data_IF_509790068875
#
_entry.id   IF_509790068875
#
_cell.length_a   1.000
_cell.length_b   1.000
_cell.length_c   1.000
_cell.angle_alpha   90.00
_cell.angle_beta   90.00
_cell.angle_gamma   90.00
#
_symmetry.space_group_name_H-M   'P 1'
#
loop_
_entity.id
_entity.type
_entity.pdbx_description
1 polymer ?
#
# COMPACT_ATOMS: atom_id res chain seq x y z
N UNK A 1 -0.75 -1.24 11.70
CA UNK A 1 -0.42 0.52 11.25
C UNK A 1 0.42 -0.11 10.50
N UNK A 2 -0.06 0.50 8.77
CA UNK A 2 0.55 0.42 7.21
C UNK A 2 1.68 1.44 7.27
N UNK A 3 3.34 0.83 7.15
CA UNK A 3 4.07 1.71 6.99
C UNK A 3 4.44 1.48 5.36
N UNK A 4 5.22 1.94 4.59
CA UNK A 4 6.15 1.69 3.57
C UNK A 4 5.93 0.61 2.92
N UNK A 5 6.25 -0.28 3.46
CA UNK A 5 6.48 -1.98 3.07
C UNK A 5 5.25 -2.57 3.21
N UNK A 6 4.04 -2.55 3.96
CA UNK A 6 2.76 -2.60 3.03
C UNK A 6 1.81 -1.94 2.21
N UNK A 7 2.38 -0.51 2.26
CA UNK A 7 1.61 -0.04 1.07
C UNK A 7 2.40 -0.23 -0.12
N UNK A 8 3.67 -0.99 0.05
CA UNK A 8 4.44 -1.27 -0.93
C UNK A 8 3.41 -2.58 -1.83
N UNK A 9 3.51 -3.19 -1.03
CA UNK A 9 2.75 -4.52 -0.98
C UNK A 9 1.43 -4.30 -1.62
N UNK A 10 0.27 -3.59 -0.94
CA UNK A 10 -0.88 -3.32 -1.53
C UNK A 10 -0.46 -3.21 -2.63
N UNK A 11 -0.23 -1.59 -3.05
CA UNK A 11 -0.22 -1.36 -4.71
C UNK A 11 0.71 -2.26 -5.16
N UNK A 12 1.48 -3.42 -5.11
CA UNK A 12 2.26 -3.94 -6.24
C UNK A 12 0.63 -5.31 -6.18
N UNK A 13 -0.30 -5.61 -5.23
CA UNK A 13 -1.43 -6.48 -5.51
C UNK A 13 -2.19 -5.71 -6.33
N UNK A 14 -2.43 -4.62 -6.19
CA UNK A 14 -3.53 -3.38 -6.94
C UNK A 14 -3.09 -3.53 -8.55
N UNK A 15 -1.40 -3.21 -8.77
CA UNK A 15 -1.16 -3.19 -9.69
C UNK A 15 -1.50 -4.54 -10.73
N UNK A 16 -0.97 -6.13 -10.11
CA UNK A 16 -1.30 -6.92 -10.73
C UNK A 16 -2.91 -7.37 -10.85
N UNK A 17 -3.91 -7.15 -10.27
CA UNK A 17 -5.33 -7.49 -10.18
C UNK A 17 -5.89 -5.73 -10.93
N UNK A 18 -5.78 -4.81 -10.97
CA UNK A 18 -6.97 -4.08 -11.52
C UNK A 18 -6.10 -3.34 -12.77
N UNK A 19 -4.96 -2.97 -13.07
CA UNK A 19 -4.24 -2.35 -13.83
C UNK A 19 -4.67 -2.82 -15.18
N UNK A 20 -4.77 -1.98 -16.50
CA UNK A 20 -5.14 -2.92 -17.53
C UNK A 20 -6.56 -3.40 -17.68
N UNK A 21 -7.45 -3.04 -16.53
CA UNK A 21 -9.05 -3.54 -16.17
C UNK A 21 -10.00 -3.05 -16.22
N UNK A 22 -10.76 -2.82 -16.81
CA UNK A 22 -12.05 -2.08 -16.42
C UNK A 22 -12.78 -2.30 -15.39
N UNK A 23 -13.57 -1.34 -14.42
CA UNK A 23 -14.40 -1.37 -13.41
C UNK A 23 -15.60 -1.57 -13.92
N UNK A 24 -16.31 -3.37 -13.84
CA UNK A 24 -17.35 -3.07 -14.02
C UNK A 24 -18.40 -2.14 -13.45
N UNK A 25 -18.20 -3.11 -11.96
CA UNK A 25 -19.14 -2.37 -11.13
C UNK A 25 -18.15 -1.66 -9.28
N UNK A 26 -18.98 -0.65 -8.76
CA UNK A 26 -18.13 -0.54 -7.34
C UNK A 26 -19.27 -0.81 -6.58
N UNK A 27 -19.71 -0.89 -5.29
CA UNK A 27 -20.29 -1.26 -4.47
C UNK A 27 -19.79 -0.77 -3.10
N UNK A 28 -19.77 0.72 -2.82
CA UNK A 28 -19.37 1.50 -1.24
C UNK A 28 -20.73 1.56 -0.12
N UNK A 29 -20.44 1.86 1.03
CA UNK A 29 -21.36 1.86 2.02
C UNK A 29 -20.51 3.12 2.58
N UNK A 30 -22.02 4.19 2.51
CA UNK A 30 -21.94 5.34 3.19
C UNK A 30 -21.01 5.12 4.55
N UNK A 31 -19.70 6.42 4.25
CA UNK A 31 -18.98 6.46 5.66
C UNK A 31 -18.26 7.85 5.20
N UNK A 32 -18.78 8.86 5.73
CA UNK A 32 -18.13 10.40 5.49
C UNK A 32 -17.05 10.72 6.47
N UNK A 33 -16.37 9.46 7.22
CA UNK A 33 -15.11 9.46 7.73
C UNK A 33 -13.63 8.79 6.54
N UNK A 34 -14.25 8.44 5.89
CA UNK A 34 -13.20 7.50 5.16
C UNK A 34 -13.49 7.79 3.86
N UNK A 35 -14.78 8.72 3.14
CA UNK A 35 -14.88 9.14 1.91
C UNK A 35 -15.02 10.53 2.43
N UNK A 36 -13.73 11.54 1.98
CA UNK A 36 -13.79 12.62 2.41
C UNK A 36 -14.16 13.66 1.27
N UNK A 37 -15.05 14.59 1.70
CA UNK A 37 -15.67 15.81 0.83
C UNK A 37 -15.16 16.64 -0.11
N UNK A 38 -15.50 16.10 -1.15
CA UNK A 38 -16.30 16.56 -1.65
C UNK A 38 -17.19 14.75 -1.96
N UNK A 39 -16.26 14.33 -2.40
CA UNK A 39 -16.45 12.60 -2.48
C UNK A 39 -17.31 12.39 -1.53
N UNK A 40 -18.26 11.00 -2.27
CA UNK A 40 -19.51 10.32 -1.18
C UNK A 40 -19.08 8.74 -1.90
N UNK A 41 -20.03 8.41 -0.97
CA UNK A 41 -20.07 6.34 -1.48
C UNK A 41 -20.66 6.98 -3.36
N UNK A 42 -22.18 7.35 -3.03
CA UNK A 42 -22.56 6.97 -4.28
C UNK A 42 -21.40 8.10 -5.33
N UNK A 43 -21.34 9.12 -5.41
CA UNK A 43 -20.46 9.40 -6.35
C UNK A 43 -19.33 8.83 -6.68
N UNK A 44 -18.29 8.30 -5.65
CA UNK A 44 -17.65 7.10 -5.96
C UNK A 44 -17.76 6.43 -6.97
N UNK A 45 -19.02 5.61 -6.53
CA UNK A 45 -19.67 4.10 -7.10
C UNK A 45 -19.68 4.56 -8.56
N UNK A 46 -20.26 6.20 -9.21
CA UNK A 46 -20.50 6.30 -10.39
C UNK A 46 -19.18 6.94 -11.20
N UNK A 47 -18.22 7.76 -10.33
CA UNK A 47 -17.24 7.83 -11.10
C UNK A 47 -16.10 6.37 -11.13
N UNK A 48 -16.11 5.53 -10.29
CA UNK A 48 -15.25 3.93 -10.73
C UNK A 48 -15.87 3.50 -12.11
N UNK A 49 -17.03 3.01 -11.80
CA UNK A 49 -18.13 2.30 -12.92
C UNK A 49 -17.34 2.87 -13.91
N UNK A 50 -17.51 1.93 -14.59
CA UNK A 50 -17.07 1.55 -16.42
C UNK A 50 -15.54 2.29 -16.62
N UNK A 51 -14.81 2.64 -15.66
CA UNK A 51 -13.47 3.15 -16.06
C UNK A 51 -12.17 1.67 -16.06
N UNK A 52 -11.34 2.25 -16.84
CA UNK A 52 -10.09 1.72 -17.01
C UNK A 52 -9.24 2.13 -15.80
N UNK A 53 -8.38 1.14 -15.07
CA UNK A 53 -7.15 1.51 -14.23
C UNK A 53 -5.86 1.47 -14.83
N UNK A 54 -5.58 2.58 -15.28
CA UNK A 54 -4.40 2.70 -16.17
C UNK A 54 -3.14 2.31 -15.13
N UNK A 55 -2.96 2.94 -13.71
CA UNK A 55 -1.96 2.84 -13.37
C UNK A 55 -1.74 3.07 -11.64
N UNK A 56 -0.88 2.48 -10.76
CA UNK A 56 -1.57 2.36 -9.62
C UNK A 56 0.01 3.23 -9.07
N UNK A 57 -0.18 4.13 -8.61
CA UNK A 57 1.63 4.84 -7.65
C UNK A 57 1.45 4.94 -6.34
N UNK A 58 2.51 5.27 -5.74
CA UNK A 58 2.73 5.46 -4.28
C UNK A 58 3.38 6.46 -3.55
N UNK A 59 3.47 7.21 -2.23
CA UNK A 59 4.80 8.37 -2.60
C UNK A 59 3.88 8.15 -0.35
N UNK A 60 5.25 7.90 -0.06
CA UNK A 60 5.31 7.48 1.59
C UNK A 60 4.00 6.37 2.15
N UNK A 61 2.91 7.38 2.58
CA UNK A 61 1.98 6.50 3.21
C UNK A 61 0.62 6.39 2.42
N UNK A 62 0.83 7.27 1.34
CA UNK A 62 -0.49 7.25 0.08
C UNK A 62 -0.15 6.70 -1.32
N UNK A 63 -1.14 6.18 -1.36
CA UNK A 63 -1.33 5.64 -2.73
C UNK A 63 -1.95 5.81 -3.48
N UNK A 64 -2.44 6.05 -4.67
CA UNK A 64 -3.33 6.79 -5.95
C UNK A 64 -3.41 5.65 -7.03
N UNK A 65 -4.69 5.52 -7.30
CA UNK A 65 -4.94 5.02 -8.74
C UNK A 65 -5.68 5.75 -10.16
N UNK A 66 -4.83 5.87 -10.92
CA UNK A 66 -5.65 6.64 -12.19
C UNK A 66 -6.13 6.02 -13.11
N UNK A 67 -7.51 6.72 -13.71
CA UNK A 67 -7.78 5.99 -14.76
C UNK A 67 -7.11 6.34 -16.42
N UNK A 68 -7.56 5.70 -17.18
CA UNK A 68 -7.61 5.85 -18.64
C UNK A 68 -8.47 7.20 -19.52
N UNK A 69 -7.87 7.81 -19.52
CA UNK A 69 -8.54 9.02 -20.75
C UNK A 69 -9.27 9.95 -19.56
N UNK A 70 -8.90 9.97 -18.15
CA UNK A 70 -9.39 10.66 -17.26
C UNK A 70 -8.19 11.85 -16.29
N UNK A 71 -8.06 12.91 -16.04
CA UNK A 71 -7.52 14.00 -15.56
C UNK A 71 -7.54 13.51 -14.00
N UNK A 72 -8.41 12.84 -13.44
CA UNK A 72 -9.06 12.45 -12.48
C UNK A 72 -8.41 11.26 -11.52
N UNK A 73 -7.77 11.42 -10.04
CA UNK A 73 -6.82 10.62 -9.33
C UNK A 73 -8.11 10.33 -8.13
N UNK A 74 -7.81 8.81 -7.97
CA UNK A 74 -8.44 8.65 -6.77
C UNK A 74 -7.27 8.18 -5.67
N UNK A 75 -6.95 9.04 -4.75
CA UNK A 75 -6.25 9.39 -3.61
C UNK A 75 -6.55 8.54 -2.38
N UNK A 76 -5.66 7.67 -1.93
CA UNK A 76 -6.29 6.78 -1.00
C UNK A 76 -4.70 6.80 0.41
N UNK A 77 -5.33 5.95 1.46
CA UNK A 77 -4.37 6.18 2.96
C UNK A 77 -5.47 5.55 3.57
N UNK A 78 -4.22 4.56 3.94
CA UNK A 78 -5.10 3.11 5.14
C UNK A 78 -5.44 3.81 6.47
N UNK A 79 -4.54 4.49 6.85
CA UNK A 79 -4.82 5.30 8.24
C UNK A 79 -3.81 4.21 9.63
N UNK A 80 -4.83 3.80 10.35
CA UNK A 80 -4.22 2.38 11.30
C UNK A 80 -4.49 1.28 10.91
N UNK A 81 -5.43 0.54 9.95
CA UNK A 81 -5.98 -0.54 9.91
C UNK A 81 -6.52 -0.39 8.75
N UNK A 82 -6.71 0.27 7.82
CA UNK A 82 -6.93 0.39 6.35
C UNK A 82 -6.62 -1.11 5.96
N UNK A 83 -6.91 -1.59 4.97
CA UNK A 83 -6.68 -2.69 3.97
C UNK A 83 -7.32 -3.35 2.80
N UNK A 84 -6.68 -4.30 1.99
CA UNK A 84 -7.02 -4.24 0.29
C UNK A 84 -7.15 -5.42 0.37
N UNK A 85 -8.21 -6.50 0.12
CA UNK A 85 -8.44 -7.84 0.08
C UNK A 85 -8.95 -8.28 -1.04
N UNK A 86 -8.19 -9.38 -2.05
CA UNK A 86 -8.40 -10.00 -2.96
C UNK A 86 -9.40 -10.93 -2.98
N UNK A 87 -10.73 -10.91 -3.72
CA UNK A 87 -12.05 -12.48 -3.47
C UNK A 87 -10.49 -13.50 -3.39
N UNK A 88 -11.05 -14.81 -3.24
CA UNK A 88 -10.23 -15.69 -3.09
C UNK A 88 -8.46 -16.16 -3.26
N UNK A 89 -8.06 -15.13 -3.31
CA UNK A 89 -6.70 -14.82 -2.52
C UNK A 89 -5.97 -14.67 -1.21
N UNK A 90 -5.43 -15.58 -0.48
CA UNK A 90 -4.87 -15.09 0.53
C UNK A 90 -3.40 -14.21 0.71
N UNK A 91 -3.93 -13.17 1.41
CA UNK A 91 -2.70 -12.22 1.43
C UNK A 91 -1.46 -12.59 2.50
N UNK A 92 -0.02 -12.66 3.12
CA UNK A 92 0.69 -12.67 3.82
C UNK A 92 0.36 -12.21 4.82
N UNK A 93 -0.88 -10.75 4.61
CA UNK A 93 -1.09 -10.03 6.04
C UNK A 93 -2.41 -10.49 6.30
N UNK A 94 -2.32 -11.32 6.98
CA UNK A 94 -4.28 -11.76 7.85
C UNK A 94 -3.80 -10.98 9.24
N UNK A 95 -2.84 -10.44 9.93
CA UNK A 95 -3.20 -9.82 10.92
C UNK A 95 -3.64 -8.16 10.46
N UNK A 96 -3.62 -7.84 9.26
CA UNK A 96 -3.96 -6.53 8.90
C UNK A 96 -5.57 -6.18 8.43
N UNK A 97 -5.84 -7.73 7.72
CA UNK A 97 -7.43 -7.96 6.89
C UNK A 97 -8.15 -7.72 8.26
N UNK A 98 -8.32 -8.03 9.34
CA UNK A 98 -9.03 -8.32 10.67
C UNK A 98 -8.69 -7.31 11.32
N UNK A 99 -7.88 -6.46 11.45
CA UNK A 99 -7.55 -5.16 12.43
C UNK A 99 -6.93 -5.80 13.88
N UNK A 100 -6.41 -6.55 13.29
CA UNK A 100 -5.79 -7.50 14.48
C UNK A 100 -6.04 -8.20 15.16
N UNK A 101 -7.45 -8.62 15.07
CA UNK A 101 -8.23 -10.01 15.70
C UNK A 101 -6.93 -10.81 16.67
N UNK A 102 -7.02 -11.41 17.77
CA UNK A 102 -6.47 -11.93 18.35
C UNK A 102 -6.72 -13.07 18.09
N UNK A 103 -8.09 -13.84 17.61
CA UNK A 103 -8.97 -14.94 17.28
C UNK A 103 -7.77 -15.39 15.87
N UNK A 104 -7.67 -13.67 15.34
CA UNK A 104 -6.80 -14.66 13.96
C UNK A 104 -5.99 -14.98 14.06
N UNK A 105 -4.60 -14.60 14.95
CA UNK A 105 -3.49 -14.08 15.53
C UNK A 105 -3.43 -16.06 16.15
N UNK A 106 -4.32 -16.25 17.05
CA UNK A 106 -4.27 -18.10 17.74
C UNK A 106 -4.89 -18.86 16.69
N UNK A 107 -5.63 -18.40 15.40
CA UNK A 107 -5.34 -19.57 14.06
C UNK A 107 -4.43 -19.62 13.39
N UNK A 108 -3.54 -18.93 13.16
CA UNK A 108 -2.29 -18.72 12.76
C UNK A 108 -1.25 -19.60 13.28
N UNK A 109 -1.35 -19.41 14.61
CA UNK A 109 -0.24 -19.94 15.72
C UNK A 109 -0.94 -21.80 15.38
N UNK A 110 -2.24 -21.71 15.13
CA UNK A 110 -1.88 -23.73 15.18
C UNK A 110 -1.98 -23.60 13.73
N UNK A 111 -2.38 -23.05 13.23
CA UNK A 111 -1.85 -23.51 11.66
C UNK A 111 -0.65 -23.92 11.17
N UNK A 112 0.68 -22.88 11.73
CA UNK A 112 2.00 -22.85 11.42
C UNK A 112 2.34 -24.17 12.43
N UNK A 113 1.38 -24.94 13.61
CA UNK A 113 2.26 -25.79 14.11
C UNK A 113 2.05 -27.31 13.87
N UNK A 114 0.80 -27.46 13.00
CA UNK A 114 0.56 -28.57 11.96
C UNK A 114 0.73 -29.00 10.61
N UNK A 115 1.29 -27.62 9.59
CA UNK A 115 1.87 -27.93 8.55
C UNK A 115 3.24 -27.10 8.49
N UNK A 116 4.21 -27.40 8.40
CA UNK A 116 5.62 -26.53 7.88
C UNK A 116 5.28 -27.35 6.28
N UNK A 117 5.47 -26.14 5.46
CA UNK A 117 5.20 -25.57 4.28
C UNK A 117 5.23 -26.84 2.76
N UNK A 118 3.62 -26.89 2.72
CA UNK A 118 3.88 -27.63 1.50
C UNK A 118 4.18 -26.44 0.53
N UNK A 119 5.05 -26.11 0.04
CA UNK A 119 5.21 -25.77 -1.14
C UNK A 119 5.46 -26.54 -2.05
N UNK A 120 4.28 -26.14 -2.95
CA UNK A 120 3.86 -27.21 -4.09
C UNK A 120 4.84 -26.99 -5.78
N UNK A 121 5.85 -28.12 -5.71
CA UNK A 121 6.28 -27.93 -6.53
C UNK A 121 5.69 -28.38 -8.47
N UNK A 122 5.32 -27.12 -9.20
CA UNK A 122 4.80 -28.10 -10.21
C UNK A 122 5.76 -27.40 -11.48
N UNK A 123 6.45 -27.91 -12.24
CA UNK A 123 6.73 -27.98 -13.88
C UNK A 123 6.35 -26.77 -14.70
N UNK A 124 7.57 -26.19 -15.13
CA UNK A 124 7.88 -25.75 -16.52
C UNK A 124 7.19 -26.24 -17.60
N UNK A 125 6.42 -25.57 -18.31
CA UNK A 125 6.29 -25.58 -19.74
C UNK A 125 7.17 -24.61 -20.41
N UNK A 126 7.95 -24.95 -21.08
CA UNK A 126 9.07 -24.62 -22.44
C UNK A 126 8.15 -23.51 -22.89
N UNK A 127 8.18 -22.23 -23.69
CA UNK A 127 7.90 -22.02 -24.78
C UNK A 127 8.99 -21.63 -25.37
N UNK A 128 8.95 -21.61 -26.78
CA UNK A 128 10.16 -21.18 -27.51
C UNK A 128 10.70 -20.05 -27.60
N UNK A 129 12.20 -19.69 -27.79
CA UNK A 129 12.26 -18.62 -28.21
C UNK A 129 12.48 -18.12 -29.64
N UNK A 130 12.46 -17.00 -30.45
CA UNK A 130 13.05 -16.29 -31.03
C UNK A 130 13.16 -15.18 -30.54
N UNK A 131 14.57 -14.49 -30.53
CA UNK A 131 15.19 -13.25 -31.25
C UNK A 131 14.67 -12.18 -30.57
N UNK A 132 15.25 -10.69 -29.60
CA UNK A 132 16.53 -10.73 -29.21
C UNK A 132 16.67 -9.65 -27.96
N UNK A 133 17.84 -9.71 -27.39
CA UNK A 133 18.35 -8.80 -26.47
C UNK A 133 17.86 -7.49 -25.67
N UNK A 134 18.10 -7.15 -24.48
CA UNK A 134 18.78 -7.63 -23.46
C UNK A 134 18.68 -7.09 -22.06
N UNK A 135 17.89 -7.46 -21.06
CA UNK A 135 17.96 -7.02 -19.73
C UNK A 135 17.37 -7.89 -18.89
N UNK A 136 17.22 -8.88 -18.36
CA UNK A 136 16.15 -9.67 -18.04
C UNK A 136 16.43 -9.46 -16.86
N UNK A 137 14.97 -8.80 -16.40
CA UNK A 137 14.45 -9.87 -15.10
C UNK A 137 13.65 -10.18 -14.93
N UNK A 138 14.12 -11.49 -14.57
CA UNK A 138 12.88 -12.57 -14.59
C UNK A 138 11.58 -12.31 -13.41
N UNK A 139 11.03 -12.44 -14.05
CA UNK A 139 9.54 -12.10 -13.55
C UNK A 139 9.25 -13.24 -12.93
N UNK A 140 9.09 -14.09 -11.61
CA UNK A 140 9.19 -15.03 -10.42
C UNK A 140 7.61 -14.97 -10.41
N UNK A 141 6.74 -15.24 -11.12
CA UNK A 141 5.60 -15.62 -11.31
C UNK A 141 5.46 -15.71 -9.32
N UNK A 142 5.23 -14.81 -8.78
CA UNK A 142 4.90 -15.02 -7.37
C UNK A 142 3.12 -15.57 -7.49
N UNK A 143 3.05 -17.14 -6.73
CA UNK A 143 1.83 -17.82 -7.09
C UNK A 143 1.20 -17.37 -5.62
N UNK A 144 0.06 -16.96 -5.84
CA UNK A 144 -0.86 -16.91 -4.67
C UNK A 144 -1.79 -18.12 -4.27
N UNK A 145 -1.45 -17.96 -2.93
CA UNK A 145 -2.31 -19.50 -2.06
C UNK A 145 -3.85 -18.63 -2.34
N UNK A 146 -4.63 -19.62 -2.69
CA UNK A 146 -6.54 -19.62 -3.27
C UNK A 146 -6.71 -20.04 -1.94
N UNK A 147 -7.21 -18.97 -1.61
CA UNK A 147 -8.67 -19.66 -0.03
C UNK A 147 -9.99 -19.57 -0.56
N UNK A 148 -10.88 -20.63 -0.61
CA UNK A 148 -11.65 -21.03 -1.30
C UNK A 148 -12.78 -20.68 -0.37
N UNK A 149 -12.35 -20.89 0.90
CA UNK A 149 -13.15 -20.83 2.26
C UNK A 149 -13.31 -19.33 2.56
N UNK A 150 -12.76 -18.08 1.95
CA UNK A 150 -12.98 -16.93 2.75
C UNK A 150 -14.05 -16.43 2.15
N UNK A 151 -14.60 -15.75 3.65
CA UNK A 151 -15.65 -15.18 4.13
C UNK A 151 -15.86 -13.70 2.96
N UNK A 152 -17.02 -13.29 2.16
CA UNK A 152 -17.08 -12.28 1.35
C UNK A 152 -18.53 -11.69 1.14
N UNK A 153 -18.95 -10.89 1.66
CA UNK A 153 -17.34 -9.64 2.14
C UNK A 153 -17.13 -9.61 3.36
N UNK A 154 -15.48 -9.15 3.26
CA UNK A 154 -14.95 -8.82 4.57
C UNK A 154 -15.86 -8.16 5.40
N UNK A 155 -15.34 -8.06 6.65
CA UNK A 155 -16.09 -7.31 8.16
C UNK A 155 -15.05 -6.24 7.67
N UNK A 156 -16.22 -5.10 8.09
CA UNK A 156 -15.68 -3.66 7.92
C UNK A 156 -15.48 -3.02 6.51
N UNK A 157 -15.75 -3.83 5.19
CA UNK A 157 -15.80 -3.21 4.26
C UNK A 157 -16.69 -1.99 3.57
N UNK A 158 -15.65 -1.01 3.35
CA UNK A 158 -16.37 0.39 3.07
C UNK A 158 -16.55 0.47 1.21
N UNK A 159 -15.63 -0.47 0.83
CA UNK A 159 -16.33 -0.45 -0.84
C UNK A 159 -15.34 -1.59 -1.24
N UNK A 160 -16.22 -2.10 -2.90
CA UNK A 160 -15.64 -2.97 -3.39
C UNK A 160 -15.83 -2.68 -4.67
N UNK A 161 -14.62 -3.51 -5.61
CA UNK A 161 -14.73 -2.76 -7.16
C UNK A 161 -14.34 -4.38 -7.63
N UNK A 162 -15.51 -4.44 -8.49
CA UNK A 162 -15.71 -5.82 -9.64
C UNK A 162 -15.04 -5.21 -10.98
N UNK A 163 -14.44 -5.80 -11.47
CA UNK A 163 -13.52 -5.81 -13.08
C UNK A 163 -14.32 -6.87 -13.21
N UNK A 164 -13.57 -6.19 -15.06
CA UNK A 164 -14.66 -7.42 -15.97
C UNK A 164 -14.04 -8.73 -15.92
N UNK A 165 -12.90 -9.05 -15.46
CA UNK A 165 -12.35 -10.58 -15.18
C UNK A 165 -13.22 -11.16 -14.02
N UNK A 166 -14.06 -10.41 -13.63
CA UNK A 166 -14.71 -11.00 -11.90
C UNK A 166 -14.06 -11.13 -10.69
N UNK A 167 -12.65 -10.30 -11.22
CA UNK A 167 -11.79 -9.80 -9.60
C UNK A 167 -12.91 -9.06 -8.87
N UNK A 168 -12.78 -9.34 -7.54
CA UNK A 168 -13.33 -8.24 -6.89
C UNK A 168 -11.93 -7.84 -5.63
N UNK A 169 -12.23 -6.78 -5.21
CA UNK A 169 -11.59 -6.36 -4.86
C UNK A 169 -12.15 -5.32 -3.09
N UNK A 170 -11.99 -5.42 -1.84
CA UNK A 170 -12.63 -4.89 -0.97
C UNK A 170 -11.34 -4.39 -0.13
N UNK A 171 -11.53 -2.83 -0.18
CA UNK A 171 -11.38 -2.04 0.80
C UNK A 171 -12.19 -1.84 2.05
N UNK A 172 -11.17 -2.22 3.39
CA UNK A 172 -11.33 -2.81 4.37
C UNK A 172 -11.21 -1.78 6.07
N UNK A 173 -11.97 -1.16 6.44
CA UNK A 173 -11.17 -0.34 7.24
C UNK A 173 -12.05 -0.02 8.83
N UNK A 174 -11.55 -1.20 10.00
CA UNK A 174 -12.58 -0.91 10.85
C UNK A 174 -12.59 -0.08 12.13
N UNK A 175 -11.44 0.71 11.86
CA UNK A 175 -11.40 1.99 12.60
C UNK A 175 -11.80 3.48 11.95
N UNK A 176 -12.23 3.20 10.59
CA UNK A 176 -12.72 4.43 10.01
C UNK A 176 -11.80 5.94 10.20
N UNK A 177 -10.54 5.12 9.72
CA UNK A 177 -8.89 6.29 9.74
C UNK A 177 -8.34 6.76 8.23
N UNK A 178 -8.55 5.40 7.58
CA UNK A 178 -8.51 5.45 6.16
C UNK A 178 -9.49 6.61 5.82
N UNK A 179 -8.76 7.23 3.87
CA UNK A 179 -8.93 8.37 3.67
C UNK A 179 -9.15 7.90 2.12
N UNK A 180 -10.20 8.18 1.54
CA UNK A 180 -10.61 8.16 -0.22
C UNK A 180 -11.03 9.72 -0.40
N UNK A 181 -9.92 10.06 -1.07
CA UNK A 181 -9.80 11.55 -1.81
C UNK A 181 -10.61 11.46 -3.20
N UNK A 182 -11.33 11.71 -4.06
CA UNK A 182 -10.97 12.09 -5.20
C UNK A 182 -10.65 13.52 -5.92
N UNK A 183 -9.39 13.50 -6.35
CA UNK A 183 -8.90 14.98 -7.18
C UNK A 183 -9.28 14.88 -8.58
N UNK A 184 -10.38 15.97 -8.99
CA UNK A 184 -10.56 15.55 -10.30
C UNK A 184 -9.29 16.47 -11.56
N UNK A 185 -8.65 17.49 -10.79
CA UNK A 185 -7.53 18.12 -11.51
C UNK A 185 -5.90 17.65 -11.46
N UNK A 186 -6.06 16.38 -11.90
CA UNK A 186 -4.60 16.06 -11.67
C UNK A 186 -4.25 15.14 -12.74
N UNK A 187 -3.67 15.83 -14.02
CA UNK A 187 -3.28 14.54 -15.07
C UNK A 187 -2.27 13.86 -15.37
N UNK A 188 -1.02 14.82 -14.29
CA UNK A 188 0.04 14.18 -14.01
C UNK A 188 0.67 13.55 -12.49
N UNK A 189 1.31 13.29 -12.19
CA UNK A 189 2.08 12.66 -10.80
C UNK A 189 2.86 13.91 -10.29
N UNK A 190 2.88 14.89 -11.23
CA UNK A 190 4.08 16.65 -10.99
C UNK A 190 2.59 16.63 -10.44
N UNK A 191 1.47 17.49 -10.77
CA UNK A 191 0.53 17.89 -10.70
C UNK A 191 -0.23 17.56 -9.40
N UNK A 192 -0.30 16.22 -8.58
CA UNK A 192 -0.84 15.98 -7.92
C UNK A 192 0.07 15.62 -6.31
N UNK A 193 0.97 15.82 -6.99
CA UNK A 193 2.13 16.07 -5.51
C UNK A 193 2.02 17.86 -5.31
N UNK A 194 1.77 18.77 -6.05
CA UNK A 194 1.37 20.11 -5.85
C UNK A 194 0.09 20.19 -4.84
N UNK A 195 -0.91 18.97 -5.00
CA UNK A 195 -2.06 19.24 -3.94
C UNK A 195 -1.70 18.67 -2.34
N UNK A 196 -2.77 19.24 -1.74
CA UNK A 196 -2.63 18.74 -0.25
C UNK A 196 -3.71 17.20 -0.75
N UNK A 197 -3.21 16.39 0.12
CA UNK A 197 -1.63 16.39 1.82
C UNK A 197 -0.49 16.07 1.29
N UNK A 198 -0.54 16.11 -0.11
CA UNK A 198 0.88 15.42 -0.65
C UNK A 198 2.06 16.44 -0.73
N UNK A 199 1.83 17.23 -1.57
CA UNK A 199 2.65 18.56 -1.03
C UNK A 199 3.24 19.02 0.23
N UNK A 200 2.59 18.88 1.50
CA UNK A 200 3.19 18.44 2.80
C UNK A 200 3.99 17.32 3.09
N UNK A 201 4.16 16.44 2.22
CA UNK A 201 5.24 15.18 2.15
C UNK A 201 7.12 15.18 1.81
N UNK A 202 7.75 14.63 2.40
CA UNK A 202 8.76 14.92 2.06
C UNK A 202 9.46 13.79 1.37
N UNK A 203 10.92 12.79 1.25
CA UNK A 203 11.06 12.22 0.20
C UNK A 203 10.73 11.10 0.23
N UNK A 204 10.65 10.26 -0.20
CA UNK A 204 10.08 8.87 -0.27
C UNK A 204 11.20 8.29 -0.47
N UNK A 205 12.06 7.84 0.63
CA UNK A 205 13.63 6.96 0.38
C UNK A 205 14.02 5.85 -0.42
N UNK A 206 12.30 4.79 -0.42
CA UNK A 206 12.00 3.86 -0.98
C UNK A 206 11.92 3.67 -2.82
N UNK A 207 12.04 4.80 -2.79
CA UNK A 207 12.37 5.08 -4.62
C UNK A 207 13.72 5.57 -5.03
N UNK A 208 14.20 4.99 -6.31
CA UNK A 208 14.80 4.55 -7.00
C UNK A 208 15.35 5.98 -7.68
N UNK A 209 14.16 7.06 -7.87
CA UNK A 209 13.96 8.00 -8.73
C UNK A 209 14.76 9.28 -8.73
N UNK A 210 15.95 8.57 -8.08
CA UNK A 210 17.33 10.12 -8.56
C UNK A 210 16.84 11.23 -7.28
N UNK A 211 15.48 11.34 -6.65
CA UNK A 211 15.60 12.21 -5.67
C UNK A 211 15.93 12.33 -4.13
N UNK A 212 17.41 11.70 -4.31
CA UNK A 212 17.43 11.53 -3.11
C UNK A 212 19.28 10.77 -3.57
N UNK A 213 20.14 11.63 -2.54
CA UNK A 213 21.79 10.85 -2.60
C UNK A 213 21.77 11.12 -0.90
N UNK A 214 23.05 10.11 -0.92
CA UNK A 214 23.72 10.67 0.49
C UNK A 214 23.72 11.80 0.91
N UNK A 215 24.23 12.79 -0.30
CA UNK A 215 24.89 14.54 0.17
C UNK A 215 23.48 15.22 0.57
N UNK A 216 22.44 14.95 -0.09
CA UNK A 216 20.97 15.35 0.23
C UNK A 216 20.77 15.24 1.53
N UNK A 217 20.95 13.38 1.72
CA UNK A 217 20.21 13.14 3.21
C UNK A 217 20.99 14.04 4.57
N UNK A 218 22.44 13.72 4.12
CA UNK A 218 23.21 14.66 5.17
C UNK A 218 23.00 16.28 5.31
N UNK A 219 22.89 16.39 4.59
CA UNK A 219 22.23 18.07 4.59
C UNK A 219 21.04 18.38 4.90
N UNK A 220 20.27 17.50 4.50
CA UNK A 220 18.85 17.49 5.43
C UNK A 220 18.40 17.13 6.88
N UNK A 221 19.72 16.34 7.20
CA UNK A 221 19.71 15.85 8.60
C UNK A 221 20.56 16.18 9.50
N UNK A 222 21.68 17.04 9.07
CA UNK A 222 22.68 17.36 10.12
C UNK A 222 22.72 19.08 10.76
N UNK A 223 21.86 19.71 10.57
CA UNK A 223 21.08 21.03 10.91
C UNK A 223 20.05 20.91 11.98
N UNK A 224 19.50 19.56 12.32
CA UNK A 224 18.35 18.87 13.28
C UNK A 224 18.55 19.26 14.53
N UNK A 225 18.36 19.87 15.72
CA UNK A 225 18.46 19.59 16.64
C UNK A 225 17.29 18.32 17.40
N UNK A 226 17.04 17.34 17.02
CA UNK A 226 15.77 16.56 17.46
C UNK A 226 16.19 15.41 18.06
N UNK A 227 15.75 14.66 18.47
CA UNK A 227 15.57 13.07 18.98
C UNK A 227 15.30 12.29 17.84
N UNK A 228 16.39 11.12 17.23
CA UNK A 228 16.72 10.67 15.92
C UNK A 228 14.96 9.81 15.46
N UNK A 229 14.67 9.15 16.64
CA UNK A 229 13.37 8.79 16.32
C UNK A 229 12.32 9.48 15.81
N UNK A 230 12.02 11.09 16.33
CA UNK A 230 11.30 12.23 15.78
C UNK A 230 11.40 12.41 14.34
N UNK A 231 12.65 12.57 14.38
CA UNK A 231 13.17 13.35 13.10
C UNK A 231 12.92 11.94 11.80
N UNK A 232 13.19 10.93 11.96
CA UNK A 232 11.91 9.67 10.81
C UNK A 232 11.13 9.54 10.97
N UNK A 233 10.02 9.73 11.99
CA UNK A 233 8.99 9.66 11.78
C UNK A 233 8.33 10.94 11.27
N UNK A 234 9.19 11.83 10.96
CA UNK A 234 8.52 13.30 10.42
C UNK A 234 8.26 12.98 8.84
N UNK A 235 6.50 13.07 8.49
CA UNK A 235 6.47 12.59 7.22
C UNK A 235 6.82 13.79 6.60
N UNK A 236 6.81 14.53 6.83
CA UNK A 236 7.83 16.48 5.70
C UNK A 236 9.25 15.54 5.54
N UNK A 237 10.04 15.25 5.74
CA UNK A 237 10.63 14.91 5.75
C UNK A 237 11.02 13.66 5.60
N UNK A 238 10.47 12.46 6.12
CA UNK A 238 10.98 11.13 5.64
C UNK A 238 9.30 10.52 5.45
N UNK A 239 8.96 10.69 4.31
CA UNK A 239 7.18 10.03 3.86
C UNK A 239 7.48 8.66 3.94
N UNK A 240 6.51 8.01 4.83
CA UNK A 240 6.40 6.31 4.57
C UNK A 240 7.14 5.86 6.01
N UNK A 241 7.42 6.19 6.32
CA UNK A 241 8.17 5.78 7.86
C UNK A 241 7.28 6.00 9.13
N UNK A 242 7.33 4.55 9.64
CA UNK A 242 6.51 4.66 10.49
C UNK A 242 6.82 4.07 12.00
N UNK A 243 5.89 4.01 13.27
CA UNK A 243 6.82 3.67 14.30
C UNK A 243 7.72 2.22 14.20
N UNK A 244 7.41 1.53 13.13
CA UNK A 244 7.77 -0.01 13.50
C UNK A 244 9.05 0.06 12.76
N UNK A 245 9.17 0.90 11.76
CA UNK A 245 10.48 1.32 10.70
C UNK A 245 11.51 2.15 11.74
N UNK A 246 11.11 3.26 12.18
CA UNK A 246 11.50 3.93 13.43
C UNK A 246 12.28 3.68 14.19
N UNK A 247 11.75 1.87 15.06
CA UNK A 247 12.74 1.37 15.82
C UNK A 247 13.50 0.67 15.02
N UNK A 248 14.73 1.36 14.66
CA UNK A 248 16.04 0.74 14.34
C UNK A 248 16.53 0.33 15.93
N UNK A 249 16.96 -0.69 16.03
CA UNK A 249 17.53 -1.28 17.36
C UNK A 249 19.07 -0.95 17.11
N UNK A 250 19.08 -0.13 18.60
CA UNK A 250 20.37 0.55 18.91
C UNK A 250 21.52 -1.04 19.06
N UNK A 251 21.95 -1.22 17.82
CA UNK A 251 22.37 -2.79 18.00
C UNK A 251 24.37 -2.92 18.93
N UNK A 252 24.54 -1.23 18.90
CA UNK A 252 25.42 -0.91 19.94
C UNK A 252 25.41 -1.68 21.54
N UNK A 253 24.09 -1.56 22.08
CA UNK A 253 24.01 -1.43 23.02
C UNK A 253 23.41 -2.61 23.94
N UNK A 254 22.88 -3.68 23.14
CA UNK A 254 21.93 -5.00 23.85
C UNK A 254 21.17 -4.93 24.28
N UNK A 255 20.61 -3.72 24.93
CA UNK A 255 19.34 -3.33 26.08
C UNK A 255 18.48 -2.42 25.26
N UNK A 256 17.18 -2.06 25.74
CA UNK A 256 15.91 -1.04 25.14
C UNK A 256 16.56 0.47 25.77
N UNK A 257 16.90 0.74 24.91
CA UNK A 257 17.21 2.56 24.76
C UNK A 257 16.56 3.09 24.88
N UNK A 258 15.84 4.48 25.51
CA UNK A 258 14.90 5.70 25.56
C UNK A 258 15.45 6.26 24.51
N UNK A 259 14.65 6.92 22.98
CA UNK A 259 15.13 8.01 22.07
C UNK A 259 15.51 8.46 22.68
N UNK A 260 16.97 8.97 22.08
CA UNK A 260 18.44 9.90 22.49
C UNK A 260 17.97 11.29 21.63
N UNK A 261 18.77 12.43 22.10
CA UNK A 261 18.57 13.09 21.37
C UNK A 261 19.62 13.15 19.90
N UNK A 262 19.90 13.70 18.63
CA UNK A 262 21.03 13.34 17.74
C UNK A 262 21.51 14.51 18.19
N UNK A 263 23.21 14.30 18.21
CA UNK A 263 24.02 15.37 18.27
C UNK A 263 25.51 14.02 16.91
N UNK A 264 25.00 14.02 15.61
CA UNK A 264 25.73 13.42 14.48
C UNK A 264 27.25 14.68 14.74
N UNK A 265 28.38 14.13 15.53
CA UNK A 265 29.41 14.25 14.91
C UNK A 265 29.88 14.21 13.85
N UNK A 266 29.64 14.76 12.69
CA UNK A 266 30.56 13.98 11.75
C UNK A 266 32.03 13.61 11.36
#
# INVERSE_FOLDING_TARGET
MPELGEIAHATSILRKFLVGKTIRSAIANEDELVFVKPLTAGSFQSFVGGKSVSEVNRHGKYFWVRFDKSPAVLLLHFGMTGWINVKGVKTHFIVMENGGDKKAREKLKQQTKTEPDAIVEVESKEVSKDSVSNSGSTLTTVGYVKDPDMVWPPKFTKFIVTADDDTEIAFTDPRRLGRVRLIEDAATDQDLFKLEPLSKLGIDFSKTDGRWTKDTFITQVSNRKVPIKSLIMDQALFSGVGNWIAYVRDCASGGWAPPRPVVLDF
#
